data_IF_023818822923
#
_entry.id   IF_023818822923
#
_cell.length_a   1.000
_cell.length_b   1.000
_cell.length_c   1.000
_cell.angle_alpha   90.00
_cell.angle_beta   90.00
_cell.angle_gamma   90.00
#
_symmetry.space_group_name_H-M   'P 1'
#
loop_
_entity.id
_entity.type
_entity.pdbx_description
1 polymer ?
#
# COMPACT_ATOMS: atom_id res chain seq x y z
N UNK A 1 -24.23 -11.36 3.89
CA UNK A 1 -23.76 -10.82 2.33
C UNK A 1 -22.24 -11.04 2.93
N UNK A 2 -22.28 -12.05 1.92
CA UNK A 2 -20.34 -12.32 1.86
C UNK A 2 -19.85 -11.35 1.11
N UNK A 3 -19.50 -10.15 0.50
CA UNK A 3 -18.48 -9.22 -0.33
C UNK A 3 -17.23 -10.49 -0.58
N UNK A 4 -17.67 -10.98 -2.34
CA UNK A 4 -16.70 -11.23 -3.05
C UNK A 4 -15.13 -10.40 -2.89
N UNK A 5 -14.44 -11.43 -3.26
CA UNK A 5 -12.83 -10.67 -2.75
C UNK A 5 -12.18 -9.55 -3.97
N UNK A 6 -12.01 -8.74 -3.28
CA UNK A 6 -12.11 -7.59 -4.74
C UNK A 6 -10.74 -8.16 -5.71
N UNK A 7 -11.46 -8.21 -6.80
CA UNK A 7 -10.05 -8.54 -7.56
C UNK A 7 -8.66 -7.92 -7.61
N UNK A 8 -8.06 -8.50 -8.18
CA UNK A 8 -6.66 -7.88 -8.07
C UNK A 8 -6.10 -6.54 -8.96
N UNK A 9 -6.85 -6.11 -10.19
CA UNK A 9 -7.23 -5.40 -10.99
C UNK A 9 -7.92 -4.60 -10.64
N UNK A 10 -9.05 -4.51 -9.46
CA UNK A 10 -9.76 -3.66 -9.14
C UNK A 10 -9.02 -3.00 -7.98
N UNK A 11 -7.93 -4.00 -7.30
CA UNK A 11 -7.19 -3.67 -5.97
C UNK A 11 -5.98 -2.66 -6.44
N UNK A 12 -5.32 -3.01 -7.74
CA UNK A 12 -4.38 -2.26 -8.09
C UNK A 12 -5.19 -0.57 -9.18
N UNK A 13 -5.89 -0.70 -9.84
CA UNK A 13 -6.96 0.43 -9.87
C UNK A 13 -7.35 1.02 -9.55
N UNK A 14 -8.03 0.96 -8.35
CA UNK A 14 -8.14 2.05 -7.06
C UNK A 14 -7.24 2.55 -6.44
N UNK A 15 -5.87 2.27 -6.13
CA UNK A 15 -4.91 2.40 -5.67
C UNK A 15 -4.12 3.39 -6.74
N UNK A 16 -4.18 2.77 -7.65
CA UNK A 16 -3.29 3.69 -8.85
C UNK A 16 -3.74 5.23 -9.26
N UNK A 17 -4.99 5.10 -9.42
CA UNK A 17 -6.32 5.93 -9.41
C UNK A 17 -5.90 6.90 -7.89
N UNK A 18 -5.77 6.43 -6.84
CA UNK A 18 -5.64 7.52 -5.70
C UNK A 18 -4.44 8.13 -5.57
N UNK A 19 -3.62 7.16 -6.32
CA UNK A 19 -1.97 8.05 -5.99
C UNK A 19 -1.60 8.55 -7.02
N UNK A 20 -2.03 8.46 -8.36
CA UNK A 20 -2.44 9.34 -9.81
C UNK A 20 -2.77 10.70 -9.62
N UNK A 21 -4.20 10.84 -8.51
CA UNK A 21 -5.06 12.05 -8.34
C UNK A 21 -4.36 12.66 -6.91
N UNK A 22 -3.46 12.22 -5.90
CA UNK A 22 -2.53 12.56 -5.13
C UNK A 22 -1.61 13.53 -5.49
N UNK A 23 -0.86 12.66 -6.35
CA UNK A 23 0.34 13.23 -7.09
C UNK A 23 0.28 14.59 -8.00
N UNK A 24 -0.70 14.35 -8.47
CA UNK A 24 -1.64 15.71 -9.51
C UNK A 24 -1.98 16.55 -8.78
N UNK A 25 -1.91 16.79 -7.88
CA UNK A 25 -2.13 18.13 -6.41
C UNK A 25 -0.98 18.89 -6.87
N UNK A 26 0.06 18.69 -6.92
CA UNK A 26 1.35 19.46 -6.62
C UNK A 26 2.34 19.72 -7.53
N UNK A 27 2.81 20.23 -8.39
CA UNK A 27 3.45 20.59 -9.44
C UNK A 27 4.62 19.83 -9.38
N UNK A 28 5.21 19.72 -8.07
CA UNK A 28 6.38 19.15 -7.74
C UNK A 28 6.51 17.64 -7.86
N UNK A 29 5.34 17.00 -7.86
CA UNK A 29 5.37 15.76 -7.60
C UNK A 29 4.75 15.03 -9.37
N UNK A 30 4.11 16.37 -10.29
CA UNK A 30 3.73 15.56 -11.79
C UNK A 30 5.00 15.03 -12.05
N UNK A 31 6.08 15.03 -12.32
CA UNK A 31 7.42 14.30 -12.61
C UNK A 31 7.58 12.98 -12.12
N UNK A 32 6.72 12.33 -11.30
CA UNK A 32 6.22 10.66 -10.45
C UNK A 32 5.23 10.19 -11.09
N UNK A 33 4.48 11.50 -11.50
CA UNK A 33 3.14 10.53 -12.61
C UNK A 33 3.57 9.91 -13.77
N UNK A 34 4.45 10.93 -14.45
CA UNK A 34 4.94 10.78 -16.01
C UNK A 34 6.07 9.52 -15.41
N UNK A 35 6.61 9.03 -14.51
CA UNK A 35 7.29 7.96 -14.75
C UNK A 35 6.12 6.37 -14.20
N UNK A 36 4.84 6.99 -13.65
CA UNK A 36 4.10 6.07 -13.52
C UNK A 36 4.49 5.29 -12.27
N UNK A 37 5.23 5.88 -10.91
CA UNK A 37 5.15 5.40 -10.09
C UNK A 37 3.88 5.27 -8.97
N UNK A 38 2.69 5.90 -9.33
CA UNK A 38 1.67 5.39 -8.41
C UNK A 38 1.19 3.97 -8.55
N UNK A 39 1.08 3.99 -10.17
CA UNK A 39 0.71 2.55 -10.45
C UNK A 39 1.52 1.55 -10.32
N UNK A 40 2.82 1.65 -10.46
CA UNK A 40 4.12 0.77 -10.13
C UNK A 40 4.09 0.39 -7.82
N UNK A 41 3.92 1.36 -7.42
CA UNK A 41 3.57 1.08 -5.88
C UNK A 41 2.42 0.45 -5.51
N UNK A 42 0.98 0.84 -6.29
CA UNK A 42 -0.17 -0.30 -6.57
C UNK A 42 -0.06 -1.42 -6.40
N UNK A 43 0.52 -2.00 -7.46
CA UNK A 43 0.39 -3.18 -8.02
C UNK A 43 1.36 -3.95 -7.25
N UNK A 44 2.96 -3.36 -6.62
CA UNK A 44 3.74 -3.89 -5.48
C UNK A 44 2.84 -4.17 -4.37
N UNK A 45 2.28 -2.96 -3.76
CA UNK A 45 1.63 -3.10 -2.55
C UNK A 45 0.79 -4.53 -2.44
N UNK A 46 -0.36 -4.53 -3.62
CA UNK A 46 -1.40 -5.69 -4.08
C UNK A 46 -0.67 -6.91 -4.31
N UNK A 47 1.09 -7.04 -4.90
CA UNK A 47 1.31 -8.18 -4.54
C UNK A 47 1.77 -8.73 -3.30
N UNK A 48 2.55 -7.88 -2.32
CA UNK A 48 2.87 -7.81 -1.31
C UNK A 48 1.10 -8.01 -0.38
N UNK A 49 0.54 -7.80 -0.53
CA UNK A 49 -0.74 -8.03 0.01
C UNK A 49 -1.53 -9.49 0.30
N UNK A 50 -1.47 -9.91 -1.34
CA UNK A 50 -1.80 -11.23 -1.50
C UNK A 50 -0.69 -12.32 -0.95
N UNK A 51 1.34 -12.19 -1.22
CA UNK A 51 1.43 -12.93 -0.67
C UNK A 51 1.37 -12.77 1.46
N UNK A 52 1.17 -11.57 1.75
CA UNK A 52 0.95 -11.84 3.27
C UNK A 52 -0.32 -12.51 3.58
N UNK A 53 -1.42 -13.03 2.42
CA UNK A 53 -2.79 -13.37 2.88
C UNK A 53 -2.16 -15.05 2.84
N UNK A 54 -1.16 -14.94 2.03
CA UNK A 54 -0.80 -16.57 1.62
C UNK A 54 0.14 -17.18 3.09
N UNK A 55 1.16 -16.23 3.05
CA UNK A 55 2.31 -16.89 4.43
C UNK A 55 1.54 -16.27 5.38
N UNK A 56 0.73 -15.83 5.74
CA UNK A 56 0.02 -15.57 7.52
C UNK A 56 -0.98 -15.82 7.53
N UNK A 57 -1.10 -17.15 7.53
CA UNK A 57 -2.76 -17.63 7.60
C UNK A 57 -3.07 -17.52 8.90
N UNK A 58 -4.21 -17.39 9.29
CA UNK A 58 -4.32 -17.39 10.38
C UNK A 58 -4.95 -18.97 11.12
N UNK A 59 -3.59 -19.07 12.22
CA UNK A 59 -3.56 -20.39 12.80
C UNK A 59 -4.39 -20.03 14.42
N UNK A 60 -5.13 -21.05 15.05
CA UNK A 60 -5.98 -20.79 16.10
C UNK A 60 -5.71 -20.35 17.56
N UNK A 61 -4.02 -20.43 17.13
CA UNK A 61 -3.22 -19.82 18.17
C UNK A 61 -2.67 -18.43 17.73
N UNK A 62 -2.85 -17.51 16.26
CA UNK A 62 -2.63 -16.64 15.72
C UNK A 62 -4.00 -15.93 15.39
N UNK A 63 -5.05 -15.49 15.61
CA UNK A 63 -5.90 -15.53 15.30
C UNK A 63 -6.29 -14.12 14.75
N UNK A 64 -5.19 -13.04 15.24
CA UNK A 64 -5.05 -11.85 15.20
C UNK A 64 -4.52 -11.47 13.53
N UNK A 65 -4.24 -12.35 12.68
CA UNK A 65 -3.88 -12.44 11.69
C UNK A 65 -4.70 -12.28 10.81
N UNK A 66 -5.75 -11.45 10.68
CA UNK A 66 -6.83 -10.93 9.80
C UNK A 66 -6.26 -10.16 9.15
N UNK A 67 -5.27 -10.15 7.90
CA UNK A 67 -5.50 -9.07 6.61
C UNK A 67 -6.05 -8.74 5.65
N UNK A 68 -7.29 -8.03 5.58
CA UNK A 68 -7.78 -7.31 4.82
C UNK A 68 -8.04 -6.08 3.99
N UNK A 69 -8.50 -6.09 3.17
CA UNK A 69 -8.27 -4.42 2.56
C UNK A 69 -8.18 -3.24 3.08
N UNK A 70 -8.76 -3.46 3.99
CA UNK A 70 -8.50 -1.86 5.30
C UNK A 70 -7.06 -1.65 5.45
N UNK A 71 -6.24 -2.99 5.74
CA UNK A 71 -4.69 -2.79 5.85
C UNK A 71 -3.91 -2.28 4.65
N UNK A 72 -4.28 -3.04 3.41
CA UNK A 72 -3.84 -2.14 2.18
C UNK A 72 -4.42 -0.79 1.98
N UNK A 73 -5.42 -0.59 2.37
CA UNK A 73 -5.91 0.78 2.58
C UNK A 73 -4.75 2.00 3.68
N UNK A 74 -4.48 1.02 4.86
CA UNK A 74 -3.81 2.34 5.84
C UNK A 74 -2.43 2.57 4.97
N UNK A 75 -1.76 1.69 3.67
CA UNK A 75 -0.53 1.87 3.52
C UNK A 75 -0.66 2.85 3.40
N UNK A 76 -1.68 3.23 1.79
CA UNK A 76 -2.04 4.44 1.39
C UNK A 76 -2.36 5.52 2.13
N UNK A 77 -3.00 5.55 2.64
CA UNK A 77 -3.67 6.57 3.32
C UNK A 77 -2.28 7.27 4.73
N UNK A 78 -1.35 6.64 5.02
CA UNK A 78 0.06 7.05 5.46
C UNK A 78 0.82 7.61 4.54
N UNK A 79 0.62 6.98 3.14
CA UNK A 79 1.49 8.04 2.24
C UNK A 79 0.82 9.36 2.06
N UNK A 80 -0.56 9.59 1.97
CA UNK A 80 -1.79 10.64 1.86
C UNK A 80 -1.33 11.65 2.78
N UNK A 81 -1.13 10.89 4.02
CA UNK A 81 -0.80 11.87 4.88
C UNK A 81 0.44 13.26 4.92
N UNK A 82 1.33 12.52 4.36
CA UNK A 82 2.12 12.90 3.71
C UNK A 82 1.96 14.46 2.55
N UNK A 83 2.96 15.62 3.03
CA UNK A 83 2.43 16.65 1.83
C UNK A 83 3.50 16.50 0.52
N UNK A 84 2.45 16.39 -0.79
CA UNK A 84 2.95 16.34 -1.83
C UNK A 84 4.32 16.90 -2.38
N UNK A 85 4.65 18.64 -1.63
CA UNK A 85 5.91 19.10 -1.62
C UNK A 85 6.96 18.75 -0.73
N UNK A 86 6.70 17.54 -0.07
CA UNK A 86 8.10 16.57 0.10
C UNK A 86 8.57 15.74 -0.07
N UNK A 87 7.53 14.65 -1.13
CA UNK A 87 7.85 13.99 -2.41
C UNK A 87 8.52 14.33 -3.43
N UNK A 88 9.53 15.00 -3.64
CA UNK A 88 10.16 15.89 -4.81
C UNK A 88 11.16 15.04 -5.26
N UNK A 89 11.33 13.86 -4.98
CA UNK A 89 12.49 13.01 -5.80
C UNK A 89 11.47 11.41 -5.86
N UNK A 90 11.98 10.60 -6.53
CA UNK A 90 10.93 9.31 -7.07
C UNK A 90 11.57 7.97 -5.32
N UNK A 91 12.88 8.36 -4.83
CA UNK A 91 13.35 7.92 -4.11
C UNK A 91 12.68 7.91 -2.98
N UNK A 92 12.41 9.30 -2.18
CA UNK A 92 11.56 9.69 -1.19
C UNK A 92 10.53 9.17 -1.32
N UNK A 93 9.57 8.74 -2.28
CA UNK A 93 8.21 8.50 -2.30
C UNK A 93 8.20 7.05 -2.19
N UNK A 94 8.99 6.18 -2.39
CA UNK A 94 9.34 4.80 -2.42
C UNK A 94 9.81 4.86 -1.05
N UNK A 95 10.35 5.05 -0.31
CA UNK A 95 11.01 4.94 0.80
C UNK A 95 9.90 5.39 1.93
N UNK A 96 9.12 6.63 1.62
CA UNK A 96 8.30 6.65 2.31
C UNK A 96 7.08 4.92 2.49
N UNK A 97 6.49 4.87 0.89
CA UNK A 97 6.06 3.72 0.93
C UNK A 97 6.60 2.26 1.92
N UNK A 98 7.72 2.23 1.17
CA UNK A 98 8.21 0.89 2.20
C UNK A 98 8.39 1.08 3.64
N UNK A 99 8.60 2.29 4.06
CA UNK A 99 8.28 2.92 5.73
C UNK A 99 6.95 2.21 6.34
N UNK A 100 5.62 2.88 5.08
CA UNK A 100 4.42 2.55 5.27
C UNK A 100 3.90 0.77 5.38
N UNK A 101 4.34 0.30 4.20
CA UNK A 101 4.37 -0.70 4.13
C UNK A 101 5.01 -1.84 5.36
N UNK A 102 6.22 -1.75 5.85
CA UNK A 102 6.59 -1.88 7.28
C UNK A 102 5.65 -2.08 8.53
N UNK A 103 5.24 -0.66 8.41
CA UNK A 103 4.34 -0.24 9.68
C UNK A 103 3.29 -1.17 10.19
N UNK A 104 2.27 -0.98 8.74
CA UNK A 104 1.54 -1.82 8.24
C UNK A 104 0.65 -3.24 8.43
N UNK A 105 2.34 -4.34 8.13
CA UNK A 105 2.58 -5.64 8.28
C UNK A 105 3.53 -5.88 8.72
N UNK A 106 4.50 -5.00 8.91
CA UNK A 106 5.66 -5.88 9.74
C UNK A 106 5.28 -5.60 11.76
N UNK A 107 4.67 -4.81 11.86
CA UNK A 107 4.35 -4.50 12.98
C UNK A 107 3.34 -5.29 13.88
N UNK A 108 2.92 -6.12 12.89
CA UNK A 108 1.68 -7.71 13.24
C UNK A 108 2.64 -8.62 13.21
N UNK A 109 3.63 -8.78 13.49
CA UNK A 109 4.33 -9.92 13.45
C UNK A 109 5.02 -9.49 14.31
N UNK A 110 4.19 -10.71 15.32
CA UNK A 110 4.80 -10.99 16.86
C UNK A 110 6.35 -12.32 17.03
N UNK A 111 7.09 -12.65 16.19
CA UNK A 111 7.96 -13.24 16.12
C UNK A 111 9.10 -12.56 15.90
N UNK A 112 9.48 -12.34 16.91
CA UNK A 112 11.10 -12.12 17.36
C UNK A 112 11.64 -13.52 17.90
N UNK A 113 11.90 -14.32 16.58
CA UNK A 113 13.03 -15.42 17.19
C UNK A 113 14.46 -14.72 16.44
#
# INVERSE_FOLDING_TARGET
MWLTDVSREAMASIFSNLMSGFLAVDSSTVHLNSLNLGEKLAESSVSVYERVQIEMLPTPAKCHYTFNLRDLSKVFQGVLMTKPAHLCTPSTLVLLWCHEESRVFRDRLVDTK
#
